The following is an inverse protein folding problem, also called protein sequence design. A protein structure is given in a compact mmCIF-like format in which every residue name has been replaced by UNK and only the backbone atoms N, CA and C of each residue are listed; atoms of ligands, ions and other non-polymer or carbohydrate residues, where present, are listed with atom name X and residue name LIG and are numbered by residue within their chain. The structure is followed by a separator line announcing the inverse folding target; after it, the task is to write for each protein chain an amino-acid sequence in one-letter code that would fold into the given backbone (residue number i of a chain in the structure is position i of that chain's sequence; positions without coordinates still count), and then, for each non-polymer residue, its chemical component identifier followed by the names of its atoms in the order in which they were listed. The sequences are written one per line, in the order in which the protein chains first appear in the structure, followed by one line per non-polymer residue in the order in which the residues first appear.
data_IF_132708430795
#
_entry.id   IF_132708430795
#
_cell.length_a   1.000
_cell.length_b   1.000
_cell.length_c   1.000
_cell.angle_alpha   90.00
_cell.angle_beta   90.00
_cell.angle_gamma   90.00
#
_symmetry.space_group_name_H-M   'P 1'
#
loop_
_entity.id
_entity.type
_entity.pdbx_description
1 polymer ?
#
# COMPACT_ATOMS: atom_id res chain seq x y z
N UNK A 1 -7.09 16.33 19.89
CA UNK A 1 -7.01 16.94 21.44
C UNK A 1 -7.71 18.46 21.82
N UNK A 2 -8.66 18.35 22.67
CA UNK A 2 -8.84 19.89 22.97
C UNK A 2 -8.71 19.92 24.86
N UNK A 3 -8.30 21.12 24.94
CA UNK A 3 -7.97 21.31 26.66
C UNK A 3 -9.04 20.90 27.45
N UNK A 4 -10.49 20.65 27.05
CA UNK A 4 -11.03 19.85 27.99
C UNK A 4 -11.48 18.01 27.77
N UNK A 5 -10.71 17.12 26.78
CA UNK A 5 -9.83 16.52 26.13
C UNK A 5 -9.09 16.18 27.68
N UNK A 6 -7.84 16.85 27.92
CA UNK A 6 -6.62 17.20 28.34
C UNK A 6 -7.05 17.13 30.03
N UNK A 7 -8.00 17.54 30.14
CA UNK A 7 -8.43 17.54 31.64
C UNK A 7 -9.38 16.29 32.37
N UNK A 8 -9.90 15.70 31.19
CA UNK A 8 -10.37 14.38 31.26
C UNK A 8 -9.72 12.97 31.05
N UNK A 9 -8.94 13.55 30.23
CA UNK A 9 -7.80 12.45 29.85
C UNK A 9 -7.51 10.95 30.82
N UNK A 10 -8.10 9.93 30.81
CA UNK A 10 -7.16 8.61 31.04
C UNK A 10 -6.19 8.53 30.88
N UNK A 11 -5.19 8.49 31.38
CA UNK A 11 -3.86 8.71 30.35
C UNK A 11 -3.13 7.36 30.65
N UNK A 12 -3.89 6.53 31.16
CA UNK A 12 -3.41 4.70 31.56
C UNK A 12 -4.12 4.44 29.98
N UNK A 13 -5.59 4.65 29.52
CA UNK A 13 -6.40 4.00 28.68
C UNK A 13 -5.63 4.59 27.25
N UNK A 14 -5.16 5.99 27.18
CA UNK A 14 -4.76 6.87 26.09
C UNK A 14 -3.70 5.64 25.62
N UNK A 15 -2.65 5.53 26.44
CA UNK A 15 -1.43 5.47 26.63
C UNK A 15 -1.42 3.57 25.84
N UNK A 16 -2.55 2.67 26.61
CA UNK A 16 -3.14 1.55 26.02
C UNK A 16 -3.41 1.38 24.83
N UNK A 17 -4.21 2.07 24.64
CA UNK A 17 -4.44 2.53 23.01
C UNK A 17 -3.30 2.53 21.89
N UNK A 18 -2.66 3.05 22.64
CA UNK A 18 -1.80 4.19 21.84
C UNK A 18 -0.45 2.92 21.50
N UNK A 19 -0.30 1.83 22.66
CA UNK A 19 1.04 0.37 22.68
C UNK A 19 -0.53 -0.49 21.77
N UNK A 20 -1.18 -0.70 21.91
CA UNK A 20 -2.26 -1.48 20.76
C UNK A 20 -2.02 -1.24 19.60
N UNK A 21 -2.37 0.38 19.22
CA UNK A 21 -2.04 0.83 17.74
C UNK A 21 -0.90 0.84 17.35
N UNK A 22 0.91 0.68 18.01
CA UNK A 22 2.00 0.92 17.67
C UNK A 22 1.89 2.06 17.22
N UNK A 23 1.34 3.10 18.24
CA UNK A 23 2.03 4.37 17.67
C UNK A 23 3.34 4.88 18.59
N UNK A 24 3.96 5.63 17.63
CA UNK A 24 5.36 6.37 18.10
C UNK A 24 5.28 7.01 18.94
N UNK A 25 6.35 7.57 20.00
CA UNK A 25 6.28 8.07 21.16
C UNK A 25 6.10 9.66 20.81
N UNK A 26 6.53 9.85 19.88
CA UNK A 26 6.23 11.41 19.40
C UNK A 26 4.86 11.95 19.59
N UNK A 27 3.73 10.69 19.33
CA UNK A 27 2.19 11.09 19.71
C UNK A 27 2.36 11.54 20.68
N UNK A 28 2.89 10.95 21.84
CA UNK A 28 2.87 11.44 23.38
C UNK A 28 3.32 13.35 23.30
N UNK A 29 4.73 13.34 22.32
CA UNK A 29 4.98 14.60 22.43
C UNK A 29 3.95 16.09 22.19
N UNK A 30 3.38 15.20 21.06
CA UNK A 30 2.10 16.07 20.15
C UNK A 30 1.37 16.49 21.37
N UNK A 31 0.34 15.58 21.97
CA UNK A 31 -0.23 15.62 23.01
C UNK A 31 -0.14 16.56 23.82
N UNK A 32 1.06 15.82 24.64
CA UNK A 32 2.09 17.01 25.87
C UNK A 32 1.89 18.61 25.27
N UNK A 33 2.28 18.76 23.87
CA UNK A 33 2.57 20.55 23.38
C UNK A 33 1.16 20.80 23.43
N UNK A 34 0.19 19.88 23.07
CA UNK A 34 -1.45 20.31 22.97
C UNK A 34 -1.44 20.67 24.52
N UNK A 35 -1.79 20.18 25.51
CA UNK A 35 -2.20 19.94 26.80
C UNK A 35 -1.47 21.02 27.52
N UNK A 36 -0.24 21.29 26.95
CA UNK A 36 0.74 22.45 27.97
C UNK A 36 0.22 24.12 27.75
N UNK A 37 -0.55 23.65 26.58
CA UNK A 37 -0.46 25.20 25.88
C UNK A 37 -2.28 25.82 26.96
N UNK A 38 -2.91 24.59 27.43
CA UNK A 38 -4.00 24.83 28.46
C UNK A 38 -3.72 24.57 29.96
N UNK A 39 -2.39 24.79 29.93
CA UNK A 39 -2.00 25.05 31.19
C UNK A 39 -2.00 23.32 32.26
N UNK A 40 -2.39 22.46 31.31
CA UNK A 40 -2.41 20.68 31.81
C UNK A 40 -1.16 20.23 31.43
N UNK A 41 -0.81 19.20 32.65
CA UNK A 41 0.13 18.48 32.95
C UNK A 41 -0.47 17.31 32.45
N UNK A 42 0.53 16.32 31.34
CA UNK A 42 -0.18 15.14 31.28
C UNK A 42 0.89 14.13 31.91
N UNK A 43 0.03 13.09 32.58
CA UNK A 43 0.71 11.96 33.05
C UNK A 43 1.11 10.79 32.87
N UNK A 44 2.99 11.55 32.34
CA UNK A 44 3.20 10.52 31.65
C UNK A 44 3.94 9.18 31.83
N UNK A 45 3.81 9.12 33.28
CA UNK A 45 3.83 7.91 33.94
C UNK A 45 3.10 7.01 33.92
N UNK A 46 1.54 7.13 33.81
CA UNK A 46 0.29 6.41 33.62
C UNK A 46 0.13 6.18 32.29
N UNK A 47 0.57 6.99 31.48
CA UNK A 47 0.51 6.81 29.82
C UNK A 47 1.68 6.12 29.35
N UNK A 48 2.79 5.68 30.12
CA UNK A 48 4.03 4.89 29.89
C UNK A 48 3.37 3.55 29.89
N UNK A 49 2.99 3.16 31.10
CA UNK A 49 2.30 1.95 31.68
C UNK A 49 0.95 1.28 31.24
N UNK A 50 0.30 2.33 30.48
CA UNK A 50 -0.98 1.79 29.26
C UNK A 50 -0.15 1.53 28.26
N UNK A 51 0.74 2.30 28.03
CA UNK A 51 1.76 2.40 26.68
C UNK A 51 2.27 0.53 26.37
N UNK A 52 2.88 0.46 27.84
CA UNK A 52 4.18 -0.61 27.58
C UNK A 52 2.96 -2.30 27.46
N UNK A 53 1.48 -1.74 28.38
CA UNK A 53 0.05 -3.12 28.59
C UNK A 53 0.06 -3.31 26.85
N UNK A 54 -0.44 -2.28 26.43
CA UNK A 54 -0.44 -2.04 24.78
C UNK A 54 0.03 -2.69 23.77
N UNK A 55 1.44 -2.59 23.97
CA UNK A 55 2.31 -2.92 23.50
C UNK A 55 3.19 -4.46 23.42
N UNK A 56 2.50 -5.50 24.53
CA UNK A 56 2.45 -6.72 24.91
C UNK A 56 1.85 -7.36 23.71
N UNK A 57 0.19 -6.89 23.71
CA UNK A 57 -0.22 -7.60 22.41
C UNK A 57 0.11 -6.98 20.94
N UNK A 58 0.39 -5.88 20.62
CA UNK A 58 0.81 -5.13 19.55
C UNK A 58 2.21 -5.79 18.83
N UNK A 59 3.49 -6.12 19.74
CA UNK A 59 4.54 -6.78 19.23
C UNK A 59 4.35 -8.36 19.26
N UNK A 60 3.63 -9.03 19.29
CA UNK A 60 3.61 -10.23 19.03
C UNK A 60 3.92 -10.29 18.01
N UNK A 61 4.46 -11.52 17.20
CA UNK A 61 5.28 -11.93 16.11
C UNK A 61 4.12 -11.82 14.81
N UNK A 62 3.29 -12.79 15.24
CA UNK A 62 1.58 -12.67 14.52
C UNK A 62 1.18 -12.09 13.99
N UNK A 63 1.54 -10.41 14.70
CA UNK A 63 0.74 -8.93 14.24
C UNK A 63 1.71 -8.47 13.51
N UNK A 64 2.93 -8.83 13.22
CA UNK A 64 4.18 -8.39 12.47
C UNK A 64 3.97 -8.67 11.52
N UNK A 65 3.41 -9.79 10.70
CA UNK A 65 3.39 -10.57 9.80
C UNK A 65 1.57 -10.26 9.43
N UNK A 66 0.42 -10.15 9.99
CA UNK A 66 -0.30 -9.43 9.51
C UNK A 66 -0.57 -8.04 9.28
N UNK A 67 0.50 -6.87 9.79
CA UNK A 67 0.37 -5.18 9.36
C UNK A 67 1.48 -5.51 7.81
N UNK A 68 2.43 -6.66 8.08
CA UNK A 68 3.24 -6.23 6.49
C UNK A 68 2.41 -7.00 5.57
N UNK A 69 1.47 -7.99 6.08
CA UNK A 69 0.02 -8.45 4.72
C UNK A 69 -0.27 -7.67 4.24
N UNK A 70 -0.72 -6.41 5.46
CA UNK A 70 -2.13 -5.48 5.11
C UNK A 70 -1.46 -4.05 4.17
N UNK A 71 0.30 -4.09 4.20
CA UNK A 71 0.80 -2.85 3.63
C UNK A 71 0.12 -1.65 4.84
N UNK A 72 0.24 -2.06 6.03
CA UNK A 72 0.47 -1.40 6.99
C UNK A 72 1.89 -0.47 7.64
N UNK A 73 1.74 0.28 8.17
CA UNK A 73 3.61 1.01 8.41
C UNK A 73 3.56 1.03 9.54
N UNK A 74 4.97 -0.35 10.03
CA UNK A 74 5.47 -0.06 11.25
C UNK A 74 6.67 1.07 11.65
N UNK A 75 6.12 1.78 12.55
CA UNK A 75 6.78 2.98 13.10
C UNK A 75 8.16 2.34 14.43
N UNK A 76 8.24 1.30 14.49
CA UNK A 76 9.29 0.80 15.42
C UNK A 76 8.78 0.75 16.66
N UNK A 77 7.66 0.66 16.89
CA UNK A 77 7.14 1.21 18.42
C UNK A 77 7.73 -0.31 19.55
N UNK A 78 7.91 -1.37 18.81
CA UNK A 78 8.51 -2.66 19.54
C UNK A 78 9.53 -2.62 20.56
N UNK A 79 10.03 -2.88 21.58
CA UNK A 79 11.07 -2.61 22.70
C UNK A 79 11.92 -3.50 21.64
N UNK A 80 13.56 -2.81 21.76
CA UNK A 80 14.71 -3.49 21.30
C UNK A 80 15.14 -4.67 21.24
N UNK A 81 14.69 -5.55 22.10
CA UNK A 81 14.48 -6.66 22.04
C UNK A 81 13.81 -8.05 21.33
N UNK A 82 12.80 -6.89 21.30
CA UNK A 82 11.39 -7.17 20.26
C UNK A 82 11.49 -7.47 18.63
N UNK A 83 12.22 -5.75 18.74
CA UNK A 83 12.12 -4.93 17.13
C UNK A 83 12.70 -5.88 16.28
N UNK A 84 14.22 -6.23 16.27
CA UNK A 84 15.01 -6.87 15.48
C UNK A 84 13.76 -8.07 15.05
N UNK A 85 13.16 -9.12 15.82
CA UNK A 85 12.65 -10.33 14.91
C UNK A 85 11.29 -9.75 14.51
N UNK A 86 10.69 -8.81 15.27
CA UNK A 86 9.22 -8.16 14.58
C UNK A 86 10.05 -7.57 13.56
N UNK A 87 10.40 -6.47 12.85
CA UNK A 87 11.04 -6.16 11.80
C UNK A 87 11.16 -6.93 10.47
N UNK A 88 12.04 -8.43 11.16
CA UNK A 88 12.42 -9.16 10.10
C UNK A 88 11.15 -9.85 9.24
N UNK A 89 10.15 -9.94 10.38
CA UNK A 89 9.00 -10.74 9.63
C UNK A 89 8.10 -10.07 9.39
N UNK A 90 7.69 -8.82 9.45
CA UNK A 90 7.09 -7.63 8.75
C UNK A 90 7.53 -7.55 7.29
N UNK A 91 9.23 -7.23 7.23
CA UNK A 91 9.74 -6.65 6.25
C UNK A 91 9.22 -8.08 4.94
N UNK A 92 9.53 -9.13 5.47
CA UNK A 92 9.54 -10.40 4.98
C UNK A 92 7.77 -10.73 4.38
N UNK A 93 6.81 -10.03 5.22
CA UNK A 93 5.54 -10.29 5.02
C UNK A 93 4.87 -8.25 4.32
N UNK A 94 6.14 -7.99 4.62
CA UNK A 94 5.45 -6.19 3.34
C UNK A 94 5.73 -6.21 2.25
N UNK A 95 6.91 -7.37 1.75
CA UNK A 95 7.02 -7.41 0.81
C UNK A 95 6.54 -8.56 0.01
N UNK A 96 5.63 -9.16 0.15
CA UNK A 96 4.57 -9.95 0.05
C UNK A 96 3.73 -8.99 -0.61
N UNK A 97 3.10 -7.75 0.12
CA UNK A 97 1.83 -6.86 -0.63
C UNK A 97 2.61 -6.06 -1.32
N UNK A 98 3.89 -5.81 -1.64
CA UNK A 98 4.26 -4.98 -2.28
C UNK A 98 4.22 -5.64 -4.22
N UNK A 99 4.52 -7.07 -3.60
CA UNK A 99 4.71 -7.64 -4.69
C UNK A 99 3.15 -8.08 -5.99
N UNK A 100 2.50 -8.31 -4.35
CA UNK A 100 0.81 -8.63 -5.08
C UNK A 100 0.36 -7.33 -5.73
N UNK A 101 0.48 -5.99 -5.05
CA UNK A 101 -0.03 -4.69 -5.70
C UNK A 101 0.87 -4.24 -6.96
N UNK A 102 2.05 -4.68 -7.17
CA UNK A 102 2.95 -3.96 -8.37
C UNK A 102 2.08 -4.91 -9.25
N UNK A 103 1.88 -6.02 -8.90
CA UNK A 103 1.32 -7.01 -10.03
C UNK A 103 -0.13 -6.89 -10.09
N UNK A 104 -0.75 -6.86 -9.52
CA UNK A 104 -2.45 -5.84 -9.56
C UNK A 104 -2.59 -4.71 -10.29
N UNK A 105 -1.43 -3.92 -9.99
CA UNK A 105 -1.29 -2.60 -11.12
C UNK A 105 -0.67 -3.07 -12.75
N UNK A 106 -0.71 -3.82 -12.97
CA UNK A 106 0.55 -4.57 -13.87
C UNK A 106 -0.71 -5.10 -14.83
N UNK A 107 -1.35 -6.02 -13.94
CA UNK A 107 -2.42 -6.92 -14.68
C UNK A 107 -4.06 -6.13 -15.44
N UNK A 108 -4.18 -4.82 -14.37
CA UNK A 108 -5.12 -3.82 -14.53
C UNK A 108 -4.41 -3.22 -15.77
N UNK A 109 -3.37 -2.93 -15.84
CA UNK A 109 -3.13 -2.29 -17.12
C UNK A 109 -3.27 -2.68 -18.03
N UNK A 110 -2.85 -4.06 -18.60
CA UNK A 110 -2.93 -5.06 -19.52
C UNK A 110 -4.44 -5.48 -19.82
N UNK A 111 -5.36 -5.31 -18.95
CA UNK A 111 -6.51 -5.36 -19.25
C UNK A 111 -7.06 -3.63 -19.90
N UNK A 112 -6.54 -2.57 -19.44
CA UNK A 112 -7.00 -1.72 -20.64
C UNK A 112 -6.38 -1.47 -21.72
N UNK A 113 -5.35 -2.41 -22.10
CA UNK A 113 -4.34 -2.32 -23.52
C UNK A 113 -5.32 -2.87 -24.48
N UNK A 114 -5.12 -4.62 -23.49
CA UNK A 114 -6.98 -5.34 -23.98
C UNK A 114 -7.85 -4.52 -24.70
N UNK A 115 -8.72 -3.96 -23.98
CA UNK A 115 -9.78 -2.94 -24.09
C UNK A 115 -9.90 -2.30 -25.04
N UNK A 116 -8.60 -1.37 -25.14
CA UNK A 116 -8.11 -0.37 -25.64
C UNK A 116 -7.80 -0.80 -27.61
N UNK A 117 -7.68 -2.24 -27.48
CA UNK A 117 -7.26 -2.95 -28.67
C UNK A 117 -8.30 -3.29 -29.26
N UNK A 118 -9.68 -3.75 -28.69
CA UNK A 118 -10.58 -4.39 -29.11
C UNK A 118 -11.94 -2.89 -29.68
N UNK A 119 -11.02 -1.74 -29.22
CA UNK A 119 -12.32 -0.61 -29.45
C UNK A 119 -11.55 -0.17 -30.61
N UNK A 120 -10.05 0.06 -31.06
CA UNK A 120 -9.47 0.37 -31.97
C UNK A 120 -10.45 0.00 -33.29
N UNK A 121 -10.61 -1.38 -33.70
CA UNK A 121 -11.37 -1.92 -34.87
C UNK A 121 -12.53 -1.90 -34.79
N UNK A 122 -13.60 -1.12 -33.69
CA UNK A 122 -14.64 -0.77 -33.72
C UNK A 122 -15.24 0.58 -34.71
N UNK A 123 -13.78 1.48 -34.19
CA UNK A 123 -13.52 2.99 -33.93
C UNK A 123 -13.18 2.93 -35.97
N UNK A 124 -12.10 2.21 -36.13
CA UNK A 124 -11.40 1.85 -37.56
C UNK A 124 -12.81 1.88 -38.32
N UNK A 125 -13.56 0.56 -38.49
CA UNK A 125 -14.97 0.21 -38.92
C UNK A 125 -15.85 1.59 -39.42
N UNK A 126 -16.32 2.13 -38.27
CA UNK A 126 -16.81 3.50 -37.66
C UNK A 126 -16.42 4.50 -39.35
N UNK A 127 -15.32 4.63 -39.02
CA UNK A 127 -14.68 5.92 -39.77
C UNK A 127 -14.32 5.39 -41.55
N UNK A 128 -13.66 4.35 -41.23
CA UNK A 128 -13.51 3.79 -43.04
C UNK A 128 -15.00 3.63 -43.62
N UNK A 129 -16.11 2.91 -42.69
CA UNK A 129 -17.62 3.31 -43.11
C UNK A 129 -17.89 5.01 -43.77
N UNK A 130 -17.75 5.46 -43.03
CA UNK A 130 -18.36 7.50 -42.86
C UNK A 130 -17.22 8.04 -44.43
N UNK A 131 -15.98 7.78 -44.32
CA UNK A 131 -14.98 8.11 -45.44
C UNK A 131 -15.79 8.15 -46.84
N UNK A 132 -15.94 9.08 -47.80
CA UNK A 132 -16.58 8.93 -49.03
C UNK A 132 -15.09 8.17 -49.94
N UNK A 133 -14.30 9.45 -49.52
CA UNK A 133 -12.92 9.11 -50.57
C UNK A 133 -11.72 7.80 -50.36
N UNK A 134 -11.86 7.13 -51.53
CA UNK A 134 -10.61 6.44 -51.22
C UNK A 134 -9.43 6.22 -50.56
N UNK A 135 -8.67 7.49 -51.16
CA UNK A 135 -7.30 7.40 -50.50
C UNK A 135 -7.80 8.10 -49.11
N UNK A 136 -8.77 9.00 -48.73
CA UNK A 136 -9.06 8.82 -47.17
C UNK A 136 -9.19 7.42 -46.38
N UNK A 137 -9.72 6.61 -46.74
CA UNK A 137 -10.23 5.33 -46.26
C UNK A 137 -8.52 4.26 -46.28
N UNK A 138 -7.70 5.03 -46.96
CA UNK A 138 -6.45 4.28 -47.19
C UNK A 138 -5.49 4.90 -46.26
N UNK A 139 -5.79 6.19 -45.65
CA UNK A 139 -5.09 6.99 -44.25
C UNK A 139 -5.40 6.54 -43.15
N UNK A 140 -6.84 6.40 -42.95
CA UNK A 140 -7.59 5.89 -42.28
C UNK A 140 -7.09 4.39 -41.86
N UNK A 141 -6.64 3.59 -42.21
CA UNK A 141 -6.36 2.16 -42.11
C UNK A 141 -5.04 2.49 -41.80
N UNK A 142 -4.37 3.14 -42.21
CA UNK A 142 -2.61 3.35 -42.01
C UNK A 142 -2.65 3.74 -40.10
N UNK A 143 -3.39 4.54 -40.31
CA UNK A 143 -3.65 5.56 -39.07
C UNK A 143 -3.90 4.40 -38.01
N UNK A 144 -4.62 3.80 -38.28
CA UNK A 144 -4.97 2.46 -37.34
C UNK A 144 -4.60 1.45 -37.20
N UNK A 145 -3.43 0.95 -38.32
CA UNK A 145 -2.67 0.15 -38.13
C UNK A 145 -1.29 0.69 -37.39
N UNK A 146 -0.74 1.88 -37.56
CA UNK A 146 0.09 2.14 -36.41
C UNK A 146 -0.44 2.37 -35.03
N UNK A 147 -1.54 2.84 -34.86
CA UNK A 147 -1.85 2.50 -33.38
C UNK A 147 -1.82 0.93 -32.78
N UNK A 148 -2.45 0.46 -33.64
CA UNK A 148 -2.55 -1.27 -33.20
C UNK A 148 -1.00 -1.75 -33.21
N UNK A 149 0.01 -1.67 -33.97
CA UNK A 149 1.26 -1.98 -34.10
C UNK A 149 2.37 -1.42 -32.72
N UNK A 150 1.85 -0.13 -32.08
CA UNK A 150 2.07 0.14 -31.19
C UNK A 150 1.45 -0.31 -29.94
N UNK A 151 0.17 -0.41 -29.92
CA UNK A 151 -0.46 -0.96 -28.63
C UNK A 151 -0.11 -2.55 -28.21
N UNK A 152 0.09 -3.34 -29.41
CA UNK A 152 0.66 -4.81 -29.22
C UNK A 152 1.85 -4.85 -29.07
N UNK A 153 3.09 -3.98 -29.25
CA UNK A 153 4.29 -3.82 -28.55
C UNK A 153 4.06 -3.41 -27.01
N UNK A 154 3.24 -2.61 -26.68
CA UNK A 154 3.20 -2.12 -25.37
C UNK A 154 2.64 -3.28 -24.28
N UNK A 155 1.65 -3.89 -24.84
CA UNK A 155 0.78 -5.37 -24.50
C UNK A 155 2.21 -6.29 -24.02
N UNK A 156 2.95 -6.62 -25.35
CA UNK A 156 3.91 -7.46 -25.35
C UNK A 156 5.28 -7.55 -23.90
N UNK A 157 5.49 -5.63 -24.07
CA UNK A 157 6.73 -5.73 -23.46
C UNK A 157 5.89 -5.65 -21.67
N UNK A 158 4.62 -5.37 -21.50
CA UNK A 158 3.53 -5.55 -20.68
C UNK A 158 3.46 -7.02 -20.04
N UNK A 159 3.19 -7.83 -21.07
CA UNK A 159 3.17 -9.19 -20.50
C UNK A 159 4.37 -9.60 -19.69
N UNK A 160 5.27 -9.16 -20.21
CA UNK A 160 6.82 -10.02 -19.69
C UNK A 160 6.96 -8.95 -18.17
N UNK A 161 6.29 -8.01 -18.29
CA UNK A 161 6.68 -7.24 -16.52
C UNK A 161 5.54 -8.63 -15.67
N UNK A 162 4.33 -8.78 -16.30
CA UNK A 162 3.60 -9.04 -15.49
C UNK A 162 4.25 -10.70 -15.36
N UNK A 163 5.02 -11.28 -16.11
CA UNK A 163 5.47 -12.80 -15.66
C UNK A 163 6.29 -12.23 -14.43
N UNK A 164 7.70 -11.40 -14.69
CA UNK A 164 8.48 -11.46 -13.78
C UNK A 164 7.41 -10.68 -12.12
N UNK A 165 6.72 -10.12 -12.56
CA UNK A 165 5.94 -9.91 -11.13
C UNK A 165 5.34 -10.72 -10.49
N UNK A 166 4.98 -12.02 -10.97
CA UNK A 166 4.11 -13.15 -10.39
C UNK A 166 5.66 -14.02 -10.18
N UNK A 167 7.00 -14.14 -10.58
CA UNK A 167 8.17 -14.26 -10.01
C UNK A 167 8.29 -14.23 -8.60
N UNK A 168 8.42 -12.60 -8.60
CA UNK A 168 8.52 -11.71 -7.59
C UNK A 168 7.54 -12.13 -6.29
N UNK A 169 6.54 -12.21 -6.45
CA UNK A 169 5.10 -12.37 -5.83
C UNK A 169 5.13 -13.85 -5.17
N UNK A 170 5.79 -15.26 -5.98
CA UNK A 170 5.96 -16.29 -5.85
C UNK A 170 7.22 -16.19 -4.94
N UNK A 171 8.84 -15.53 -4.99
CA UNK A 171 10.32 -15.23 -4.14
C UNK A 171 9.53 -14.91 -3.17
N UNK A 172 8.97 -13.71 -2.92
CA UNK A 172 8.78 -13.36 -1.38
C UNK A 172 7.45 -14.28 -0.44
N UNK A 173 6.37 -14.42 -0.96
CA UNK A 173 5.76 -15.49 -0.61
C UNK A 173 6.32 -17.02 -0.47
N UNK A 174 7.49 -17.16 -0.64
CA UNK A 174 8.33 -18.46 -0.02
C UNK A 174 9.22 -17.79 0.96
N UNK A 175 9.85 -16.85 0.50
CA UNK A 175 10.79 -16.60 1.78
C UNK A 175 9.66 -15.94 2.85
N UNK A 176 8.63 -15.71 2.94
CA UNK A 176 7.63 -15.56 4.08
C UNK A 176 7.12 -17.03 4.84
N UNK A 177 7.35 -17.98 3.77
CA UNK A 177 6.73 -19.25 5.09
C UNK A 177 8.55 -20.48 5.57
N UNK A 178 9.58 -19.79 4.74
CA UNK A 178 11.01 -20.02 5.46
C UNK A 178 11.34 -19.58 6.28
N UNK A 179 10.92 -18.75 6.75
CA UNK A 179 11.39 -17.97 7.75
C UNK A 179 10.50 -17.66 8.95
#
# INVERSE_FOLDING_TARGET
MTAEDCQRANWLDIGMKDGLSGEPMTTLDERIGICRKSGITVDTGRYATGREQGLQTYCRIENAVALGLNGAYYAGACPPMIDVEFRRRYDLAHAVYQARSELSSLEARSLSLQRQLHDIDHDEHKRVSDAEKDDERKRIRKEFDQRRNYLRNELFELDRRVRRGRDALWEAESALRIN
#
